data_IF_880588099137
#
_entry.id   IF_880588099137
#
_cell.length_a   1.000
_cell.length_b   1.000
_cell.length_c   1.000
_cell.angle_alpha   90.00
_cell.angle_beta   90.00
_cell.angle_gamma   90.00
#
_symmetry.space_group_name_H-M   'P 1'
#
loop_
_entity.id
_entity.type
_entity.pdbx_description
1 polymer ?
#
# COMPACT_ATOMS: atom_id res chain seq x y z
N UNK A 1 8.58 -5.09 -11.42
CA UNK A 1 7.56 -4.90 -10.40
C UNK A 1 6.52 -5.80 -10.44
N UNK A 2 5.54 -6.12 -9.41
CA UNK A 2 4.33 -7.35 -9.65
C UNK A 2 3.52 -7.02 -8.35
N UNK A 3 1.61 -7.27 -9.47
CA UNK A 3 1.06 -7.21 -8.14
C UNK A 3 0.29 -8.50 -8.38
N UNK A 4 0.22 -9.39 -7.68
CA UNK A 4 -0.80 -10.58 -7.83
C UNK A 4 -1.84 -10.50 -7.12
N UNK A 5 -3.30 -11.18 -7.39
CA UNK A 5 -4.13 -11.99 -6.47
C UNK A 5 -4.27 -13.29 -6.42
N UNK A 6 -3.87 -13.67 -5.55
CA UNK A 6 -4.18 -14.85 -4.87
C UNK A 6 -5.29 -15.87 -5.31
N UNK A 7 -5.19 -16.82 -5.89
CA UNK A 7 -6.53 -17.80 -6.03
C UNK A 7 -7.29 -18.24 -4.66
N UNK A 8 -7.44 -17.58 -3.55
CA UNK A 8 -7.84 -17.88 -2.15
C UNK A 8 -9.32 -18.86 -2.07
N UNK A 9 -9.88 -18.25 -3.00
CA UNK A 9 -11.50 -18.87 -2.79
C UNK A 9 -12.24 -17.62 -2.22
N UNK A 10 -13.09 -17.56 -1.81
CA UNK A 10 -13.55 -16.55 -0.67
C UNK A 10 -12.74 -15.85 0.13
N UNK A 11 -12.31 -15.16 -0.15
CA UNK A 11 -11.52 -14.44 0.80
C UNK A 11 -10.80 -12.99 0.06
N UNK A 12 -9.84 -12.66 0.49
CA UNK A 12 -8.43 -11.61 -0.06
C UNK A 12 -7.03 -12.22 0.00
N UNK A 13 -5.77 -12.55 -0.92
CA UNK A 13 -4.66 -12.21 -0.84
C UNK A 13 -4.17 -11.92 -1.84
N UNK A 14 -3.27 -10.68 -1.22
CA UNK A 14 -2.52 -10.06 -2.73
C UNK A 14 -0.96 -9.66 -2.27
N UNK A 15 -0.57 -9.85 -3.41
CA UNK A 15 1.47 -9.90 -3.05
C UNK A 15 1.68 -8.95 -3.87
N UNK A 16 2.40 -7.79 -3.33
CA UNK A 16 2.98 -6.73 -3.95
C UNK A 16 4.32 -7.03 -3.99
N UNK A 17 4.60 -7.06 -5.26
CA UNK A 17 6.54 -7.39 -5.22
C UNK A 17 6.86 -6.25 -5.79
N UNK A 18 8.46 -5.55 -5.33
CA UNK A 18 8.70 -4.80 -5.86
C UNK A 18 10.59 -5.22 -6.31
N UNK A 19 11.69 -4.31 -6.91
CA UNK A 19 12.89 -4.40 -7.19
C UNK A 19 13.25 -4.31 -5.81
N UNK A 20 12.54 -4.27 -4.27
CA UNK A 20 13.37 -3.73 -3.00
C UNK A 20 12.53 -5.10 -1.79
N UNK A 21 11.69 -5.74 -2.54
CA UNK A 21 10.80 -6.82 -1.42
C UNK A 21 9.80 -6.95 -1.73
N UNK A 22 8.51 -7.74 -1.26
CA UNK A 22 7.32 -7.91 -1.31
C UNK A 22 6.65 -7.88 -0.32
N UNK A 23 5.77 -7.24 -0.57
CA UNK A 23 4.29 -6.81 0.74
C UNK A 23 3.29 -8.07 0.29
N UNK A 24 2.82 -8.61 1.34
CA UNK A 24 1.76 -9.04 1.69
C UNK A 24 0.34 -8.58 2.28
N UNK A 25 -0.78 -8.02 1.66
CA UNK A 25 -2.09 -7.73 2.18
C UNK A 25 -3.34 -8.72 1.93
N UNK A 26 -3.62 -9.23 3.08
CA UNK A 26 -4.31 -10.05 3.54
C UNK A 26 -3.86 -11.56 3.10
N UNK A 27 -4.25 -12.19 4.01
CA UNK A 27 -4.38 -13.52 2.91
C UNK A 27 -5.45 -15.24 3.50
N UNK A 28 -6.37 -15.27 3.82
CA UNK A 28 -7.46 -15.94 3.94
C UNK A 28 -8.56 -16.62 2.82
N UNK A 29 -9.27 -17.23 3.51
CA UNK A 29 -10.18 -17.94 2.80
C UNK A 29 -11.53 -18.57 3.93
N UNK A 30 -12.62 -18.60 3.34
CA UNK A 30 -13.67 -19.02 4.46
C UNK A 30 -13.83 -20.54 3.36
N UNK A 31 -13.54 -20.46 2.03
CA UNK A 31 -13.91 -21.67 1.31
C UNK A 31 -13.19 -22.62 0.99
N UNK A 32 -11.40 -22.20 1.65
CA UNK A 32 -10.25 -23.28 1.59
C UNK A 32 -9.73 -23.53 2.70
N UNK A 33 -9.00 -24.38 3.34
CA UNK A 33 -8.31 -24.47 4.36
C UNK A 33 -7.39 -24.63 4.11
N UNK A 34 -6.07 -24.13 4.94
CA UNK A 34 -4.85 -24.08 4.59
C UNK A 34 -4.10 -23.32 3.83
N UNK A 35 -4.98 -21.64 3.54
CA UNK A 35 -4.31 -21.06 2.94
C UNK A 35 -3.00 -20.21 2.74
N UNK A 36 -2.50 -20.49 3.78
CA UNK A 36 -0.61 -20.09 3.73
C UNK A 36 0.21 -21.25 3.26
N UNK A 37 -0.30 -22.87 3.56
CA UNK A 37 0.17 -24.28 3.28
C UNK A 37 0.51 -24.17 1.63
N UNK A 38 -0.94 -24.00 1.37
CA UNK A 38 -1.13 -24.75 0.09
C UNK A 38 -1.19 -23.49 -1.28
N UNK A 39 -1.18 -22.44 -0.70
CA UNK A 39 -1.46 -21.00 -1.43
C UNK A 39 -0.30 -20.55 -1.46
N UNK A 40 -0.19 -19.36 -0.19
CA UNK A 40 0.82 -18.54 -0.11
C UNK A 40 1.94 -18.89 -0.20
N UNK A 41 2.63 -20.22 0.68
CA UNK A 41 3.87 -20.61 0.79
C UNK A 41 4.45 -21.21 -0.38
N UNK A 42 3.52 -22.41 -1.51
CA UNK A 42 3.88 -22.44 -2.62
C UNK A 42 4.40 -20.86 -3.79
N UNK A 43 3.33 -20.05 -3.84
CA UNK A 43 3.44 -18.96 -4.64
C UNK A 43 4.90 -18.24 -3.89
N UNK A 44 4.87 -17.75 -2.79
CA UNK A 44 5.91 -17.41 -2.33
C UNK A 44 7.78 -17.78 -2.87
N UNK A 45 7.45 -19.29 -2.18
CA UNK A 45 8.35 -20.07 -2.91
C UNK A 45 8.40 -20.42 -4.45
N UNK A 46 7.70 -20.05 -5.23
CA UNK A 46 7.70 -20.15 -6.62
C UNK A 46 7.99 -18.80 -7.46
N UNK A 47 8.21 -17.51 -6.25
CA UNK A 47 8.78 -16.15 -6.77
C UNK A 47 10.25 -16.48 -6.24
N UNK A 48 10.42 -17.28 -5.72
CA UNK A 48 11.98 -17.04 -4.60
C UNK A 48 12.24 -16.02 -3.44
N UNK A 49 10.82 -15.47 -2.57
CA UNK A 49 10.56 -14.57 -1.81
C UNK A 49 10.68 -15.68 -0.78
N UNK A 50 11.84 -14.73 0.34
CA UNK A 50 11.96 -15.68 1.90
C UNK A 50 11.98 -14.64 2.40
N UNK A 51 11.07 -13.08 2.39
CA UNK A 51 11.51 -12.30 3.01
C UNK A 51 10.31 -11.39 2.69
N UNK A 52 8.71 -10.84 3.49
CA UNK A 52 7.92 -9.85 3.46
C UNK A 52 8.30 -9.00 4.09
N UNK A 53 8.61 -7.82 3.27
CA UNK A 53 8.61 -6.60 4.39
C UNK A 53 7.52 -5.71 5.23
N UNK A 54 6.74 -6.16 4.94
CA UNK A 54 5.15 -5.83 5.31
C UNK A 54 4.24 -6.93 4.94
N UNK A 55 3.44 -7.35 6.08
CA UNK A 55 2.13 -7.84 6.28
C UNK A 55 1.01 -6.90 6.40
N UNK A 56 -0.05 -6.76 6.05
CA UNK A 56 -0.99 -5.92 6.31
C UNK A 56 -1.91 -6.94 6.63
N UNK A 57 -3.06 -6.46 7.42
CA UNK A 57 -3.88 -7.26 7.64
C UNK A 57 -5.27 -5.92 8.01
N UNK A 58 -6.18 -6.44 7.16
CA UNK A 58 -7.22 -5.25 6.68
C UNK A 58 -8.30 -5.25 8.08
N UNK A 59 -8.95 -6.20 8.41
CA UNK A 59 -9.68 -6.67 9.58
C UNK A 59 -9.41 -8.21 10.04
N UNK A 60 -9.92 -8.18 11.15
CA UNK A 60 -9.99 -9.87 11.42
C UNK A 60 -11.06 -10.72 11.24
N UNK A 61 -11.53 -11.47 9.84
CA UNK A 61 -12.15 -11.93 10.03
C UNK A 61 -11.24 -13.17 8.71
N UNK A 62 -11.56 -14.38 9.20
CA UNK A 62 -10.78 -15.01 9.22
C UNK A 62 -10.51 -15.26 7.29
N UNK A 63 -11.56 -15.08 6.29
CA UNK A 63 -11.23 -14.91 4.85
C UNK A 63 -10.22 -13.74 4.61
N UNK A 64 -9.73 -13.11 5.35
CA UNK A 64 -8.48 -11.88 5.22
C UNK A 64 -6.76 -12.61 6.03
N UNK A 65 -7.23 -13.15 7.22
CA UNK A 65 -6.55 -12.85 8.51
C UNK A 65 -5.34 -14.33 8.24
N UNK A 66 -6.31 -16.04 7.96
CA UNK A 66 -6.24 -17.06 8.63
C UNK A 66 -4.85 -18.07 8.04
N UNK A 67 -4.76 -17.61 6.80
CA UNK A 67 -2.89 -17.63 6.01
C UNK A 67 -1.87 -16.90 6.53
N UNK A 68 -2.17 -15.72 7.07
CA UNK A 68 -1.61 -14.93 7.87
C UNK A 68 -1.00 -15.33 9.41
N UNK A 69 -1.78 -15.85 9.64
CA UNK A 69 -1.72 -16.88 10.64
C UNK A 69 -1.12 -18.08 10.83
N UNK A 70 -1.31 -18.80 10.09
CA UNK A 70 -0.46 -19.98 9.14
C UNK A 70 1.22 -19.93 9.29
N UNK A 71 1.09 -18.67 8.52
CA UNK A 71 2.56 -18.08 7.96
C UNK A 71 3.40 -17.51 9.49
N UNK A 72 2.50 -16.97 10.28
CA UNK A 72 3.52 -16.53 11.64
C UNK A 72 3.40 -17.35 12.34
N UNK A 73 2.79 -18.66 12.28
CA UNK A 73 3.05 -20.17 13.37
C UNK A 73 4.10 -20.72 12.49
N UNK A 74 4.25 -21.01 10.75
CA UNK A 74 4.93 -21.58 10.34
C UNK A 74 6.19 -20.74 9.61
N UNK A 75 6.58 -19.92 9.36
CA UNK A 75 7.12 -19.07 8.68
C UNK A 75 8.58 -19.52 8.94
N UNK A 76 8.98 -19.62 9.73
CA UNK A 76 10.67 -20.52 10.11
C UNK A 76 10.54 -21.71 9.75
N UNK A 77 10.11 -22.71 9.92
CA UNK A 77 9.81 -23.67 8.97
C UNK A 77 10.00 -23.73 7.49
N UNK A 78 8.63 -23.07 7.06
CA UNK A 78 9.17 -22.78 5.48
C UNK A 78 9.99 -21.78 4.86
N UNK A 79 11.04 -21.44 6.07
CA UNK A 79 12.05 -20.53 5.40
C UNK A 79 11.22 -18.83 4.94
N UNK A 80 10.37 -18.67 5.44
CA UNK A 80 9.90 -17.41 5.21
C UNK A 80 10.02 -16.29 6.24
N UNK A 81 10.22 -15.41 6.35
CA UNK A 81 10.38 -14.39 7.36
C UNK A 81 9.46 -13.18 7.07
N UNK A 82 8.44 -12.57 7.87
CA UNK A 82 7.96 -11.58 8.04
C UNK A 82 9.14 -10.27 9.00
N UNK A 83 9.32 -9.48 7.89
CA UNK A 83 9.88 -7.91 9.02
C UNK A 83 9.13 -7.22 9.58
N UNK A 84 7.36 -6.74 9.01
CA UNK A 84 6.82 -6.25 9.98
C UNK A 84 5.52 -6.79 9.72
N UNK A 85 4.49 -6.48 10.84
CA UNK A 85 2.94 -6.85 10.77
C UNK A 85 2.21 -5.40 11.09
N UNK A 86 1.68 -4.78 9.61
CA UNK A 86 0.63 -3.98 10.03
C UNK A 86 -0.83 -3.99 10.68
N UNK A 87 -1.42 -3.51 11.43
CA UNK A 87 -2.90 -3.60 11.58
C UNK A 87 -3.71 -2.27 11.45
N UNK A 88 -5.08 -1.91 12.08
CA UNK A 88 -5.47 -0.44 11.76
C UNK A 88 -5.43 -0.17 13.75
N UNK A 89 -5.42 1.36 13.22
CA UNK A 89 -5.12 1.82 14.51
C UNK A 89 -6.92 2.02 15.16
N UNK A 90 -7.38 1.25 15.26
CA UNK A 90 -8.65 1.54 16.49
C UNK A 90 -8.12 1.51 17.38
N UNK A 91 -9.03 1.46 18.65
CA UNK A 91 -9.13 1.48 19.94
C UNK A 91 -8.05 0.64 20.05
N UNK A 92 -7.88 0.52 21.38
CA UNK A 92 -6.73 -0.22 21.79
C UNK A 92 -7.35 -1.62 22.31
N UNK A 93 -8.47 -1.54 23.12
CA UNK A 93 -9.82 -2.31 23.62
C UNK A 93 -9.85 -3.82 22.25
N UNK A 94 -10.36 -2.73 21.16
CA UNK A 94 -10.74 -3.45 19.93
C UNK A 94 -10.05 -4.32 19.13
N UNK A 95 -8.57 -3.71 19.49
CA UNK A 95 -7.60 -3.99 18.59
C UNK A 95 -6.96 -5.45 19.63
N UNK A 96 -7.29 -5.31 20.80
CA UNK A 96 -6.69 -6.46 21.55
C UNK A 96 -7.73 -7.66 21.25
N UNK A 97 -9.12 -7.33 21.38
CA UNK A 97 -10.30 -8.52 21.21
C UNK A 97 -10.08 -8.99 19.83
N UNK A 98 -10.28 -8.23 18.56
CA UNK A 98 -9.94 -8.70 17.58
C UNK A 98 -9.00 -9.58 17.11
N UNK A 99 -7.99 -9.04 17.12
CA UNK A 99 -6.67 -9.25 16.46
C UNK A 99 -5.80 -10.67 17.37
N UNK A 100 -6.58 -10.61 18.68
CA UNK A 100 -5.53 -10.96 19.49
C UNK A 100 -5.05 -12.51 19.30
N UNK A 101 -5.40 -13.34 18.28
CA UNK A 101 -4.51 -14.80 17.74
C UNK A 101 -3.81 -14.08 17.20
N UNK A 102 -3.52 -13.22 16.21
CA UNK A 102 -2.66 -12.67 15.22
C UNK A 102 -1.26 -11.72 16.34
N UNK A 103 -1.71 -10.89 17.04
CA UNK A 103 -0.59 -10.43 18.25
C UNK A 103 0.15 -11.71 18.72
N UNK A 104 -0.83 -12.58 19.43
CA UNK A 104 -0.22 -13.60 20.68
C UNK A 104 0.44 -14.65 19.57
N UNK A 105 0.22 -14.56 18.02
CA UNK A 105 1.42 -15.05 16.78
C UNK A 105 2.79 -14.63 16.29
N UNK A 106 2.52 -13.33 16.27
CA UNK A 106 3.20 -11.93 15.81
C UNK A 106 4.33 -12.37 16.70
N UNK A 107 3.77 -12.49 18.18
CA UNK A 107 4.47 -12.14 19.07
C UNK A 107 5.57 -13.31 19.56
N UNK A 108 5.50 -14.47 19.33
CA UNK A 108 5.60 -15.66 19.06
C UNK A 108 6.92 -16.24 17.94
N UNK A 109 5.98 -15.23 16.91
CA UNK A 109 7.28 -15.79 15.71
C UNK A 109 8.48 -14.38 15.97
N UNK A 110 8.37 -13.23 17.09
CA UNK A 110 8.96 -12.31 16.85
C UNK A 110 9.09 -11.05 15.55
N UNK A 111 7.69 -11.48 14.98
CA UNK A 111 6.97 -10.24 14.17
C UNK A 111 6.95 -8.64 14.95
N UNK A 112 7.80 -8.05 14.83
CA UNK A 112 7.00 -6.51 15.45
C UNK A 112 5.62 -6.12 14.68
N UNK A 113 4.71 -5.31 15.34
CA UNK A 113 3.64 -5.32 14.96
C UNK A 113 3.72 -3.54 14.80
N UNK A 114 3.17 -2.43 14.18
CA UNK A 114 2.46 -1.59 13.75
C UNK A 114 1.03 -0.99 13.81
N UNK A 115 0.96 0.06 14.03
CA UNK A 115 -0.54 0.23 13.94
C UNK A 115 -0.74 1.38 12.92
N UNK A 116 -1.72 1.30 11.98
CA UNK A 116 -1.44 2.03 10.79
C UNK A 116 -2.77 2.93 10.85
N UNK A 117 -3.20 4.06 9.97
CA UNK A 117 -4.12 5.06 10.25
C UNK A 117 -3.92 5.88 9.30
N UNK A 118 -5.45 6.71 8.52
CA UNK A 118 -5.53 7.72 7.79
C UNK A 118 -4.62 8.79 7.60
N UNK A 119 -3.83 8.88 6.52
CA UNK A 119 -2.42 9.53 5.93
C UNK A 119 -0.91 8.94 6.07
N UNK A 120 -0.95 7.59 7.34
CA UNK A 120 0.43 6.90 6.94
C UNK A 120 0.97 6.11 5.49
N UNK A 121 2.00 6.63 5.06
CA UNK A 121 2.94 6.30 3.99
C UNK A 121 4.04 5.74 4.89
N UNK A 122 3.62 4.42 3.61
CA UNK A 122 5.05 3.74 3.36
C UNK A 122 6.02 3.57 2.23
N UNK A 123 7.11 3.95 2.14
CA UNK A 123 7.61 4.23 0.95
C UNK A 123 8.93 3.12 0.84
N UNK A 124 9.32 2.48 -0.26
CA UNK A 124 10.62 2.40 -0.75
C UNK A 124 10.91 2.85 -2.32
N UNK A 125 11.86 2.51 -2.79
CA UNK A 125 12.11 3.25 -4.42
C UNK A 125 11.51 2.92 -5.38
N UNK A 126 10.45 1.83 -5.25
CA UNK A 126 9.59 1.41 -6.47
C UNK A 126 7.81 1.32 -6.12
N UNK A 127 8.02 1.69 -4.45
CA UNK A 127 6.69 1.28 -4.16
C UNK A 127 6.36 2.72 -3.38
N UNK A 128 5.10 3.37 -2.94
CA UNK A 128 4.53 4.43 -2.32
C UNK A 128 3.28 3.94 -2.06
N UNK A 129 3.12 3.61 -0.85
CA UNK A 129 1.53 3.00 0.09
C UNK A 129 1.02 4.23 0.77
N UNK A 130 -0.19 4.55 0.23
CA UNK A 130 -0.68 5.60 1.19
C UNK A 130 -2.16 5.51 1.23
N UNK A 131 -2.37 5.16 3.10
CA UNK A 131 -3.86 4.84 3.71
C UNK A 131 -4.41 5.97 3.51
N UNK A 132 -5.53 5.28 3.43
CA UNK A 132 -7.08 6.17 3.56
C UNK A 132 -7.99 6.05 4.52
N UNK A 133 -7.68 4.95 4.88
CA UNK A 133 -9.05 4.87 6.18
C UNK A 133 -8.16 3.11 6.62
N UNK A 134 -8.51 3.52 8.40
CA UNK A 134 -9.71 4.57 9.04
C UNK A 134 -8.80 5.36 9.36
N UNK A 135 -9.52 6.34 9.89
CA UNK A 135 -8.80 7.32 10.93
C UNK A 135 -8.67 6.86 12.41
N UNK A 136 -7.78 7.76 12.90
CA UNK A 136 -6.90 7.18 14.65
C UNK A 136 -8.19 6.97 15.38
N UNK A 137 -8.14 6.41 16.31
CA UNK A 137 -9.30 5.60 17.20
C UNK A 137 -10.68 5.66 16.74
N UNK A 138 -10.97 5.28 15.68
CA UNK A 138 -12.00 5.53 15.26
C UNK A 138 -13.15 4.10 15.68
N UNK A 139 -14.24 4.20 16.45
CA UNK A 139 -15.02 3.15 16.69
C UNK A 139 -16.07 3.17 15.74
N UNK A 140 -16.10 2.11 15.21
CA UNK A 140 -17.17 2.22 14.01
C UNK A 140 -18.25 0.48 14.63
N UNK A 141 -19.52 0.48 14.20
CA UNK A 141 -20.05 -0.25 13.89
C UNK A 141 -19.66 -1.76 13.65
N UNK A 142 -19.07 -1.97 13.12
CA UNK A 142 -18.59 -3.63 12.87
C UNK A 142 -16.86 -3.27 12.52
N UNK A 143 -16.77 -4.66 12.27
CA UNK A 143 -15.20 -4.58 11.37
C UNK A 143 -14.77 -4.29 10.49
N UNK A 144 -16.02 -4.78 9.29
CA UNK A 144 -16.00 -3.99 7.93
C UNK A 144 -15.95 -2.80 7.82
N UNK A 145 -16.46 -1.72 8.71
CA UNK A 145 -16.22 -0.38 9.00
C UNK A 145 -14.81 -0.24 8.54
N UNK A 146 -14.39 -0.45 9.50
CA UNK A 146 -12.70 -0.36 10.07
C UNK A 146 -11.55 -0.72 9.30
N UNK A 147 -12.36 -1.43 7.42
CA UNK A 147 -11.55 -2.49 7.29
C UNK A 147 -10.11 -1.28 6.62
N UNK A 148 -8.80 -1.78 6.32
CA UNK A 148 -8.07 -0.93 6.13
C UNK A 148 -7.97 -0.60 4.77
N UNK A 149 -7.97 0.90 4.33
CA UNK A 149 -7.65 1.16 2.58
C UNK A 149 -6.31 1.80 1.96
N UNK A 150 -5.75 1.33 0.85
CA UNK A 150 -5.06 1.39 0.46
C UNK A 150 -4.68 2.38 -0.79
N UNK A 151 -4.39 3.50 -0.89
CA UNK A 151 -3.47 3.36 -2.64
C UNK A 151 -2.33 3.27 -2.44
N UNK A 152 -2.12 2.30 -3.29
CA UNK A 152 -0.52 1.83 -3.51
C UNK A 152 -0.34 2.06 -5.30
N UNK A 153 1.15 2.96 -5.20
CA UNK A 153 1.94 3.11 -6.23
C UNK A 153 2.69 2.10 -6.64
N UNK A 154 2.98 1.41 -7.58
CA UNK A 154 4.28 0.87 -7.72
C UNK A 154 5.13 1.26 -8.83
N UNK A 155 6.14 1.61 -9.54
CA UNK A 155 7.21 2.20 -9.98
C UNK A 155 7.83 1.44 -10.61
N UNK A 156 7.62 1.34 -12.26
CA UNK A 156 8.62 0.72 -13.11
C UNK A 156 10.32 0.74 -12.96
N UNK A 157 10.57 2.11 -12.65
CA UNK A 157 11.84 2.73 -12.16
C UNK A 157 11.91 3.37 -10.99
N UNK A 158 12.96 2.93 -10.37
CA UNK A 158 13.56 3.70 -8.83
C UNK A 158 12.75 5.56 -8.91
N UNK A 159 11.90 5.61 -7.83
CA UNK A 159 11.74 6.71 -7.50
C UNK A 159 12.89 7.28 -6.75
N UNK A 160 13.53 8.66 -6.27
CA UNK A 160 14.18 9.23 -5.58
C UNK A 160 12.88 10.14 -4.81
N UNK A 161 12.89 9.83 -3.01
CA UNK A 161 11.62 10.83 -2.92
C UNK A 161 12.97 11.91 -2.53
N UNK A 162 12.45 13.36 -2.83
CA UNK A 162 12.66 14.54 -1.84
C UNK A 162 12.39 14.26 -0.44
N UNK A 163 13.23 15.15 0.54
CA UNK A 163 13.03 15.35 2.02
C UNK A 163 11.66 16.07 2.04
N UNK A 164 10.74 15.48 2.79
CA UNK A 164 9.52 16.12 3.37
C UNK A 164 10.33 16.83 4.10
N UNK A 165 9.82 18.11 3.74
CA UNK A 165 10.04 19.96 4.45
C UNK A 165 8.58 19.30 5.25
N UNK A 166 9.28 19.07 6.60
CA UNK A 166 8.47 19.72 7.78
C UNK A 166 8.05 18.54 8.08
N UNK A 167 8.03 17.50 8.76
CA UNK A 167 7.41 16.61 9.80
C UNK A 167 8.91 16.11 10.88
N UNK A 168 8.94 16.00 12.03
CA UNK A 168 9.94 15.68 12.76
C UNK A 168 9.02 14.62 13.53
N UNK A 169 9.91 13.42 13.36
CA UNK A 169 9.64 12.39 13.81
C UNK A 169 9.73 12.34 15.42
N UNK A 170 8.54 12.33 16.16
CA UNK A 170 8.68 11.73 17.32
C UNK A 170 8.28 10.47 18.12
N UNK A 171 9.26 9.71 18.05
CA UNK A 171 9.36 8.27 18.82
C UNK A 171 10.84 7.84 18.59
N UNK A 172 10.84 8.38 19.99
CA UNK A 172 12.36 6.88 20.39
C UNK A 172 12.62 5.90 20.03
N UNK A 173 13.76 5.64 19.47
CA UNK A 173 14.03 3.98 19.84
C UNK A 173 13.55 2.92 18.17
N UNK A 174 14.65 2.85 17.39
CA UNK A 174 14.58 1.71 16.39
C UNK A 174 15.45 1.97 15.46
N UNK A 175 16.47 0.67 15.00
CA UNK A 175 16.93 0.75 13.54
C UNK A 175 16.08 1.04 12.52
N UNK A 176 17.02 1.63 11.47
CA UNK A 176 16.55 2.26 9.66
C UNK A 176 15.37 0.97 9.78
N UNK A 177 14.32 1.18 9.86
CA UNK A 177 13.37 0.78 9.06
C UNK A 177 12.89 1.70 7.57
N UNK A 178 12.31 1.57 6.73
CA UNK A 178 11.93 2.17 5.51
C UNK A 178 11.25 3.47 6.17
N UNK A 179 11.19 4.13 6.15
CA UNK A 179 10.27 5.77 6.92
C UNK A 179 8.85 5.22 6.29
N UNK A 180 7.89 5.12 7.71
CA UNK A 180 6.73 4.91 7.69
C UNK A 180 6.33 6.19 8.26
N UNK A 181 5.50 6.54 7.21
CA UNK A 181 4.86 7.80 7.41
C UNK A 181 3.37 7.66 7.08
N UNK A 182 2.46 7.80 8.31
CA UNK A 182 1.60 7.58 8.09
C UNK A 182 -0.40 7.95 7.78
N UNK A 183 -0.88 6.69 7.41
CA UNK A 183 -2.62 6.74 7.29
C UNK A 183 -2.92 5.61 6.32
N UNK A 184 -3.79 5.05 7.01
CA UNK A 184 -4.52 4.09 7.16
C UNK A 184 -5.68 3.09 5.64
N UNK A 185 -6.04 2.14 5.88
CA UNK A 185 -7.03 1.68 4.80
C UNK A 185 -6.97 0.29 4.61
N UNK A 186 -7.73 -0.42 3.67
CA UNK A 186 -8.70 -1.77 3.68
C UNK A 186 -9.27 -1.84 2.10
N UNK A 187 -9.91 -2.94 1.27
CA UNK A 187 -9.57 -3.66 0.46
C UNK A 187 -11.48 -4.05 -0.41
N UNK A 188 -11.44 -2.87 -1.98
CA UNK A 188 -11.72 -3.52 -2.44
C UNK A 188 -10.49 -2.83 -4.02
N UNK A 189 -11.10 -3.19 -5.06
CA UNK A 189 -10.09 -3.47 -5.98
C UNK A 189 -10.23 -2.80 -6.97
N UNK A 190 -10.02 -1.12 -7.35
CA UNK A 190 -9.96 -0.36 -8.15
C UNK A 190 -9.06 -0.61 -9.08
N UNK A 191 -8.90 -1.16 -10.02
CA UNK A 191 -7.70 -0.52 -10.67
C UNK A 191 -7.87 0.40 -11.62
N UNK A 192 -7.60 1.74 -11.32
CA UNK A 192 -7.12 2.83 -12.00
C UNK A 192 -6.02 2.44 -13.36
N UNK A 193 -6.31 2.17 -14.12
CA UNK A 193 -5.27 1.75 -15.58
C UNK A 193 -6.15 1.89 -16.93
N UNK A 194 -6.06 2.09 -17.60
CA UNK A 194 -6.03 2.62 -19.24
C UNK A 194 -5.92 1.16 -19.56
N UNK A 195 -7.17 0.35 -19.80
CA UNK A 195 -7.81 -1.17 -20.90
C UNK A 195 -6.69 -1.04 -21.93
N UNK A 196 -6.36 -1.37 -22.23
CA UNK A 196 -5.47 -2.25 -23.54
C UNK A 196 -5.54 -3.80 -23.90
N UNK A 197 -7.04 -4.80 -24.11
CA UNK A 197 -6.75 -5.60 -24.69
C UNK A 197 -8.40 -6.64 -23.45
N UNK A 198 -8.91 -7.16 -24.59
CA UNK A 198 -9.99 -8.51 -24.20
C UNK A 198 -9.41 -9.42 -23.84
N UNK A 199 -10.26 -10.33 -22.83
CA UNK A 199 -9.48 -11.90 -22.94
C UNK A 199 -10.38 -12.42 -21.34
N UNK A 200 -11.75 -12.82 -21.11
CA UNK A 200 -11.71 -13.55 -20.36
C UNK A 200 -11.46 -14.99 -20.59
N UNK A 201 -10.89 -15.50 -19.35
CA UNK A 201 -10.74 -16.30 -18.77
C UNK A 201 -10.14 -16.76 -17.48
N UNK A 202 -10.49 -17.88 -16.93
CA UNK A 202 -10.27 -17.98 -15.11
C UNK A 202 -8.87 -17.58 -14.58
N UNK A 203 -7.86 -17.12 -15.06
CA UNK A 203 -6.52 -17.09 -15.03
C UNK A 203 -6.11 -15.88 -13.91
N UNK A 204 -5.15 -16.30 -12.84
CA UNK A 204 -4.44 -15.49 -12.26
C UNK A 204 -4.28 -14.27 -12.73
N UNK A 205 -5.08 -13.09 -12.52
CA UNK A 205 -4.29 -12.14 -12.93
C UNK A 205 -2.90 -11.34 -12.48
N UNK A 206 -2.22 -11.18 -12.97
CA UNK A 206 -1.02 -10.94 -12.37
C UNK A 206 -0.67 -9.26 -13.84
N UNK A 207 -0.86 -8.08 -13.14
CA UNK A 207 -0.94 -6.48 -13.60
C UNK A 207 1.46 -6.40 -13.00
N UNK A 208 1.59 -6.55 -14.66
CA UNK A 208 3.31 -6.65 -15.03
C UNK A 208 3.27 -4.73 -15.30
N UNK A 209 3.85 -3.81 -14.29
CA UNK A 209 4.74 -2.34 -14.58
C UNK A 209 5.24 -2.13 -15.56
N UNK A 210 4.54 -1.96 -16.38
CA UNK A 210 6.04 -1.21 -17.87
C UNK A 210 6.32 -0.23 -17.98
N UNK A 211 6.52 0.77 -18.88
CA UNK A 211 7.36 1.44 -18.74
C UNK A 211 6.53 3.08 -17.70
N UNK A 212 6.43 2.88 -16.55
CA UNK A 212 5.44 3.77 -16.04
C UNK A 212 4.89 3.59 -14.50
N UNK A 213 4.34 3.77 -14.21
CA UNK A 213 3.65 3.81 -12.70
C UNK A 213 2.23 2.60 -13.21
N UNK A 214 2.22 2.29 -12.33
CA UNK A 214 0.85 1.45 -11.62
C UNK A 214 0.36 1.64 -10.19
N UNK A 215 -1.04 2.47 -10.27
CA UNK A 215 -1.47 3.19 -9.11
C UNK A 215 -2.88 1.94 -9.16
N UNK A 216 -3.27 1.50 -7.61
CA UNK A 216 -4.30 0.37 -7.13
C UNK A 216 -4.89 1.05 -5.87
N UNK A 217 -6.09 0.98 -6.28
CA UNK A 217 -7.18 1.48 -5.08
C UNK A 217 -7.08 -0.37 -4.52
N UNK A 218 -6.82 -0.68 -3.40
CA UNK A 218 -7.25 -1.23 -2.70
C UNK A 218 -8.27 -1.62 -1.15
N UNK A 219 -9.17 -1.92 -1.04
CA UNK A 219 -10.57 -1.42 -0.05
C UNK A 219 -10.76 -2.58 0.60
N UNK A 220 -10.59 -3.78 0.95
CA UNK A 220 -11.48 -4.89 1.68
C UNK A 220 -12.84 -4.67 1.48
N UNK A 221 -13.51 -5.20 2.78
CA UNK A 221 -14.64 -5.08 2.50
C UNK A 221 -15.45 -4.06 3.47
N UNK A 222 -14.52 -2.70 3.13
CA UNK A 222 -15.36 -1.72 4.08
C UNK A 222 -16.84 -1.53 3.37
N UNK A 223 -17.44 -1.17 4.54
CA UNK A 223 -18.76 -0.94 4.56
C UNK A 223 -19.74 0.20 5.10
N UNK A 224 -20.55 0.80 5.42
CA UNK A 224 -21.64 1.97 5.52
C UNK A 224 -20.52 2.95 5.88
N UNK A 225 -20.20 3.24 7.33
CA UNK A 225 -19.76 4.58 7.48
C UNK A 225 -17.68 4.76 6.97
N UNK A 226 -17.24 3.77 7.27
CA UNK A 226 -16.42 3.36 6.14
C UNK A 226 -15.79 3.66 4.97
N UNK A 227 -16.67 3.09 4.10
CA UNK A 227 -17.04 3.21 2.80
C UNK A 227 -16.92 5.20 2.49
N UNK A 228 -18.17 5.59 3.47
CA UNK A 228 -18.37 7.26 3.46
C UNK A 228 -17.06 7.98 3.39
N UNK A 229 -16.10 7.60 4.68
CA UNK A 229 -15.00 8.03 4.66
C UNK A 229 -14.15 8.04 3.86
N UNK A 230 -14.00 6.83 3.46
CA UNK A 230 -12.79 6.47 2.16
C UNK A 230 -13.36 7.74 1.07
N UNK A 231 -14.75 7.75 0.90
CA UNK A 231 -15.36 8.26 -0.62
C UNK A 231 -15.00 10.35 -0.28
N UNK A 232 -14.78 10.46 0.62
CA UNK A 232 -14.58 11.74 1.29
C UNK A 232 -12.86 11.67 1.18
N UNK A 233 -12.49 11.13 1.73
CA UNK A 233 -10.80 11.22 1.46
C UNK A 233 -10.38 10.87 -0.04
N UNK A 234 -10.71 10.29 -0.43
CA UNK A 234 -10.70 10.20 -1.96
C UNK A 234 -10.98 11.58 -3.18
N UNK A 235 -11.75 12.19 -2.85
CA UNK A 235 -12.19 13.31 -2.92
C UNK A 235 -11.30 14.31 -3.11
N UNK A 236 -10.76 14.16 -1.65
CA UNK A 236 -9.60 14.99 -1.06
C UNK A 236 -8.91 14.78 -1.47
N UNK A 237 -7.90 13.52 -1.82
CA UNK A 237 -6.70 13.05 -2.74
C UNK A 237 -6.79 14.03 -3.97
N UNK A 238 -8.07 13.56 -4.75
CA UNK A 238 -8.61 14.38 -5.93
C UNK A 238 -7.95 15.65 -5.91
N UNK A 239 -8.66 16.56 -5.48
CA UNK A 239 -8.74 17.69 -5.31
C UNK A 239 -7.20 18.42 -5.30
N UNK A 240 -6.62 18.18 -4.03
CA UNK A 240 -5.01 18.05 -3.70
C UNK A 240 -4.17 17.90 -5.31
N UNK A 241 -4.75 16.37 -6.39
CA UNK A 241 -3.22 16.20 -7.31
C UNK A 241 -3.98 17.14 -7.99
N UNK A 242 -5.28 17.67 -8.45
CA UNK A 242 -5.55 18.66 -8.92
C UNK A 242 -5.01 19.92 -9.10
N UNK A 243 -5.14 20.22 -7.97
CA UNK A 243 -4.22 21.64 -7.33
C UNK A 243 -2.74 21.68 -7.47
N UNK A 244 -1.80 20.90 -7.26
CA UNK A 244 -0.60 20.35 -7.40
C UNK A 244 -0.18 20.05 -9.13
N UNK A 245 -1.13 19.68 -9.88
CA UNK A 245 -0.68 19.72 -11.45
C UNK A 245 -1.25 21.03 -11.92
N UNK A 246 -2.21 21.79 -11.44
CA UNK A 246 -2.38 23.10 -11.73
C UNK A 246 -0.86 24.21 -11.49
N UNK A 247 -0.45 23.96 -9.94
CA UNK A 247 0.97 24.90 -9.42
C UNK A 247 1.93 24.67 -10.49
N UNK A 248 2.60 22.65 -10.99
CA UNK A 248 3.18 22.99 -11.60
C UNK A 248 3.26 23.56 -12.96
N UNK A 249 1.65 23.55 -13.72
CA UNK A 249 2.18 24.33 -15.43
C UNK A 249 2.20 25.43 -14.72
N UNK A 250 1.17 26.20 -13.59
CA UNK A 250 1.55 27.52 -13.61
C UNK A 250 3.25 28.07 -13.44
N UNK A 251 3.51 27.01 -13.15
CA UNK A 251 5.56 27.14 -12.23
C UNK A 251 6.23 27.34 -13.64
N UNK A 252 5.53 26.28 -14.62
CA UNK A 252 6.37 26.29 -16.11
C UNK A 252 6.09 27.00 -17.11
N UNK A 253 4.35 27.86 -16.69
CA UNK A 253 4.41 28.65 -17.54
C UNK A 253 5.15 30.50 -17.64
N UNK A 254 5.58 30.49 -16.18
CA UNK A 254 6.32 31.28 -15.37
C UNK A 254 7.61 31.63 -15.82
N UNK A 255 8.24 29.98 -16.08
CA UNK A 255 9.54 30.16 -16.68
C UNK A 255 9.74 30.08 -18.12
N UNK A 256 8.91 29.63 -18.89
CA UNK A 256 9.02 30.47 -20.28
C UNK A 256 8.87 31.72 -20.33
N UNK A 257 7.78 31.90 -19.14
CA UNK A 257 7.51 33.84 -20.23
C UNK A 257 8.90 34.15 -19.23
N UNK A 258 9.26 33.82 -18.05
CA UNK A 258 11.12 34.67 -17.89
C UNK A 258 12.12 34.60 -18.89
N UNK A 259 12.34 33.16 -19.60
CA UNK A 259 13.32 32.71 -20.54
C UNK A 259 12.91 33.48 -21.71
N UNK A 260 11.99 34.22 -22.50
CA UNK A 260 11.06 34.79 -23.20
C UNK A 260 11.96 35.83 -23.10
N UNK A 261 11.20 36.86 -21.99
CA UNK A 261 12.11 37.99 -21.30
C UNK A 261 13.72 38.11 -21.37
N UNK A 262 14.09 37.09 -20.90
CA UNK A 262 15.44 37.03 -21.45
C UNK A 262 16.07 36.88 -22.63
N UNK A 263 15.79 36.29 -23.29
CA UNK A 263 15.81 36.22 -24.87
C UNK A 263 15.53 37.57 -25.18
N UNK A 264 14.20 38.30 -25.06
CA UNK A 264 14.22 40.01 -25.95
C UNK A 264 15.31 40.89 -25.45
N UNK A 265 16.08 40.56 -23.70
CA UNK A 265 16.76 41.31 -23.72
C UNK A 265 18.45 41.43 -23.99
N UNK A 266 18.63 40.54 -24.36
CA UNK A 266 20.19 39.95 -25.49
C UNK A 266 20.22 41.23 -26.34
N UNK A 267 20.91 42.18 -26.34
CA UNK A 267 21.56 42.84 -27.46
C UNK A 267 21.75 42.06 -28.85
N UNK A 268 21.77 42.84 -29.92
CA UNK A 268 22.14 42.57 -31.22
C UNK A 268 23.26 43.31 -31.51
N UNK A 269 24.04 42.73 -30.65
CA UNK A 269 25.61 42.88 -31.04
C UNK A 269 25.83 41.90 -31.87
N UNK A 270 26.56 42.55 -32.69
CA UNK A 270 27.11 41.86 -34.29
C UNK A 270 26.79 41.66 -35.22
N UNK A 271 26.07 42.46 -36.10
CA UNK A 271 26.44 42.27 -37.73
C UNK A 271 26.54 43.15 -38.27
N UNK A 272 27.94 43.57 -37.99
CA UNK A 272 28.61 44.86 -39.00
C UNK A 272 30.28 44.52 -38.85
N UNK A 273 30.54 43.40 -39.62
CA UNK A 273 32.01 43.53 -40.41
C UNK A 273 31.49 42.96 -41.53
#
# INVERSE_FOLDING_TARGET
SRVTFLDVGQGDGIVVETGQGAYLFDCGSTSRRKIGEYVLKPYLKSRGIQSLRGVFVSHPDEDHMNGILELLENGGEWGITVEQMFLPAITEAERREAFEKLLVAAEYAGVPVSYIKCGDEIRDSRLRLRCLHPEENTTLADANAYSECFYVEVFAKAVKWGAAEGMEASGEGGRAASEVYGENGSFAVGVIGERTGHGDTGERKNFGVGAGKLSILLTGDVEGEGEQQLTQELQTLKTLQEAKTLRVAQESQALQNARKLQESQEPREQQEL
#
